data_IF_255663589522
#
_entry.id   IF_255663589522
#
_cell.length_a   1.000
_cell.length_b   1.000
_cell.length_c   1.000
_cell.angle_alpha   90.00
_cell.angle_beta   90.00
_cell.angle_gamma   90.00
#
_symmetry.space_group_name_H-M   'P 1'
#
loop_
_entity.id
_entity.type
_entity.pdbx_description
1 polymer ?
#
# COMPACT_ATOMS: atom_id res chain seq x y z
N UNK A 1 -7.22 3.25 5.16
CA UNK A 1 -6.85 2.37 6.00
C UNK A 1 -7.71 3.15 6.81
N UNK A 2 -8.43 2.59 7.79
CA UNK A 2 -8.90 2.52 9.01
C UNK A 2 -8.33 2.72 10.27
N UNK A 3 -7.31 1.65 10.99
CA UNK A 3 -6.14 1.39 11.42
C UNK A 3 -5.41 0.87 10.97
N UNK A 4 -3.95 1.14 11.31
CA UNK A 4 -3.03 0.35 10.78
C UNK A 4 -1.99 0.02 11.71
N UNK A 5 -2.22 -0.45 12.98
CA UNK A 5 -1.76 -1.10 13.75
C UNK A 5 -3.27 -1.64 15.20
N UNK A 6 -3.87 -3.13 15.22
CA UNK A 6 -2.97 -3.95 14.27
C UNK A 6 -3.69 -3.92 12.45
N UNK A 7 -2.16 -3.90 11.48
CA UNK A 7 -2.55 -4.10 10.13
C UNK A 7 -3.61 -5.45 9.92
N UNK A 8 -4.46 -4.89 8.95
CA UNK A 8 -5.43 -5.96 8.41
C UNK A 8 -4.89 -6.59 7.30
N UNK A 9 -3.82 -7.44 7.29
CA UNK A 9 -3.42 -8.10 6.00
C UNK A 9 -4.26 -8.97 5.31
N UNK A 10 -5.25 -10.05 6.14
CA UNK A 10 -6.17 -11.22 5.46
C UNK A 10 -6.90 -10.56 4.53
N UNK A 11 -7.78 -9.18 5.23
CA UNK A 11 -9.04 -8.75 4.63
C UNK A 11 -8.82 -7.68 3.80
N UNK A 12 -7.43 -7.25 3.47
CA UNK A 12 -6.58 -6.46 2.46
C UNK A 12 -6.61 -7.36 1.10
N UNK A 13 -6.01 -8.27 1.80
CA UNK A 13 -5.97 -9.74 0.48
C UNK A 13 -6.52 -9.93 -0.24
N UNK A 14 -7.97 -10.44 0.19
CA UNK A 14 -9.32 -10.56 -0.12
C UNK A 14 -9.62 -9.35 -0.96
N UNK A 15 -10.29 -8.55 -0.27
CA UNK A 15 -10.65 -7.66 -1.06
C UNK A 15 -9.67 -6.77 -1.95
N UNK A 16 -8.54 -6.71 -2.80
CA UNK A 16 -7.60 -6.50 -3.05
C UNK A 16 -7.44 -7.38 -4.35
N UNK A 17 -6.91 -8.41 -3.93
CA UNK A 17 -6.70 -9.82 -4.84
C UNK A 17 -7.54 -9.82 -6.19
N UNK A 18 -8.78 -9.16 -6.64
CA UNK A 18 -9.32 -9.33 -7.93
C UNK A 18 -8.70 -8.03 -8.68
N UNK A 19 -8.20 -7.60 -8.07
CA UNK A 19 -7.88 -6.09 -8.82
C UNK A 19 -6.31 -6.29 -10.24
N UNK A 20 -6.32 -5.29 -11.15
CA UNK A 20 -5.50 -5.25 -11.99
C UNK A 20 -3.60 -4.39 -11.40
N UNK A 21 -4.54 -3.56 -11.02
CA UNK A 21 -3.53 -2.45 -10.46
C UNK A 21 -3.90 -2.10 -8.98
N UNK A 22 -3.01 -1.55 -8.50
CA UNK A 22 -3.39 -0.65 -6.94
C UNK A 22 -2.34 0.36 -6.69
N UNK A 23 -3.11 1.67 -6.64
CA UNK A 23 -2.53 2.69 -6.80
C UNK A 23 -2.56 3.05 -4.74
N UNK A 24 -1.17 2.87 -4.32
CA UNK A 24 -1.23 3.36 -2.87
C UNK A 24 -0.60 4.62 -2.63
N UNK A 25 -1.11 5.56 -1.98
CA UNK A 25 -0.61 6.69 -1.96
C UNK A 25 -0.54 7.18 0.26
N UNK A 26 0.84 7.61 0.25
CA UNK A 26 1.54 7.56 1.30
C UNK A 26 2.08 9.23 1.28
N UNK A 27 1.95 9.41 3.15
CA UNK A 27 1.87 10.94 3.10
C UNK A 27 3.06 11.13 3.80
N UNK A 28 4.14 10.32 3.40
CA UNK A 28 5.33 10.53 3.33
C UNK A 28 6.21 10.63 2.26
N UNK A 29 7.62 11.50 2.55
CA UNK A 29 8.90 10.85 1.60
C UNK A 29 9.31 9.72 1.93
N UNK A 30 9.78 8.60 1.49
CA UNK A 30 10.89 7.43 1.87
C UNK A 30 11.98 7.71 2.17
N UNK A 31 12.73 8.89 1.92
CA UNK A 31 14.10 8.70 2.42
C UNK A 31 14.84 7.80 2.35
N UNK A 32 15.01 7.23 0.75
CA UNK A 32 15.60 6.22 0.08
C UNK A 32 15.09 5.03 0.29
N UNK A 33 13.83 4.51 1.11
CA UNK A 33 12.78 3.76 1.03
C UNK A 33 12.13 3.00 -0.36
N UNK A 34 12.71 1.79 -0.65
CA UNK A 34 11.15 1.18 -1.68
C UNK A 34 9.86 1.78 -1.59
N UNK A 35 9.70 3.12 -1.59
CA UNK A 35 7.90 3.00 -0.67
C UNK A 35 8.07 3.42 0.33
N UNK A 36 7.09 3.73 0.66
CA UNK A 36 6.13 4.55 1.80
C UNK A 36 5.40 3.19 2.83
N UNK A 37 5.65 3.32 4.15
CA UNK A 37 5.19 2.41 5.19
C UNK A 37 3.79 1.68 4.53
N UNK A 38 2.68 2.80 4.03
CA UNK A 38 1.63 1.90 3.32
C UNK A 38 1.67 1.03 2.32
N UNK A 39 2.34 1.36 1.32
CA UNK A 39 2.71 0.36 0.22
C UNK A 39 3.88 -0.80 0.80
N UNK A 40 4.36 -0.65 1.41
CA UNK A 40 5.12 -1.75 1.76
C UNK A 40 4.52 -2.76 2.40
N UNK A 41 3.26 -2.39 3.56
CA UNK A 41 2.39 -3.37 3.89
C UNK A 41 1.39 -4.13 2.77
N UNK A 42 0.68 -2.73 2.17
CA UNK A 42 0.30 -3.63 1.32
C UNK A 42 0.55 -4.56 0.13
N UNK A 43 1.80 -4.90 0.06
CA UNK A 43 2.40 -5.45 -0.79
C UNK A 43 2.86 -6.83 -0.55
N UNK A 44 3.07 -6.75 1.18
CA UNK A 44 3.50 -7.61 2.16
C UNK A 44 1.84 -8.60 2.17
N UNK A 45 0.75 -8.03 2.53
CA UNK A 45 -0.79 -8.07 2.52
C UNK A 45 -0.92 -9.10 1.49
N UNK A 46 -0.58 -8.78 -0.06
CA UNK A 46 -1.26 -9.57 -1.48
C UNK A 46 0.38 -10.17 -1.95
N UNK A 47 1.42 -10.43 -0.94
CA UNK A 47 2.39 -11.25 -1.29
C UNK A 47 2.29 -12.83 -1.56
N UNK A 48 1.59 -13.93 -0.94
CA UNK A 48 0.93 -14.92 -1.18
C UNK A 48 -0.34 -15.02 -2.48
N UNK A 49 -0.88 -14.11 -3.17
CA UNK A 49 -2.01 -13.79 -3.49
C UNK A 49 -1.18 -14.08 -5.16
N UNK A 50 -1.89 -15.69 -5.58
CA UNK A 50 -1.20 -15.98 -6.68
C UNK A 50 -1.96 -15.14 -7.96
N UNK A 51 -2.54 -14.14 -7.97
CA UNK A 51 -2.52 -13.18 -9.78
C UNK A 51 -2.38 -12.13 -8.59
N UNK A 52 -1.62 -11.54 -8.05
CA UNK A 52 -0.81 -10.96 -7.40
C UNK A 52 -0.99 -9.45 -8.44
N UNK A 53 -1.72 -8.07 -7.78
CA UNK A 53 -1.92 -6.98 -8.95
C UNK A 53 -0.73 -6.16 -8.73
N UNK A 54 -0.47 -5.61 -9.75
CA UNK A 54 0.99 -4.46 -9.29
C UNK A 54 0.11 -3.50 -8.74
N UNK A 55 1.42 -2.72 -7.69
CA UNK A 55 1.40 -2.19 -6.94
C UNK A 55 1.81 -0.85 -7.11
N UNK A 56 1.85 0.34 -7.03
CA UNK A 56 2.69 1.68 -7.34
C UNK A 56 2.05 2.21 -6.05
N UNK A 57 3.01 2.99 -5.62
CA UNK A 57 3.41 4.11 -5.28
C UNK A 57 3.65 5.55 -5.31
N UNK A 58 2.77 6.47 -4.35
CA UNK A 58 2.43 7.76 -5.03
C UNK A 58 3.11 8.10 -3.52
N UNK A 59 3.80 9.06 -3.45
CA UNK A 59 3.97 10.19 -2.40
C UNK A 59 3.23 11.63 -2.76
N UNK A 60 2.41 12.33 -1.55
CA UNK A 60 1.77 13.07 -1.87
C UNK A 60 1.19 13.87 -0.56
N UNK A 61 0.58 14.72 -0.55
CA UNK A 61 0.24 15.60 0.93
C UNK A 61 1.61 16.37 2.00
N UNK A 62 2.18 16.32 1.49
CA UNK A 62 3.46 16.79 2.32
C UNK A 62 3.67 17.95 2.61
N UNK A 63 3.86 18.49 3.83
CA UNK A 63 3.91 19.66 3.95
C UNK A 63 2.80 20.57 3.63
N UNK A 64 1.48 20.20 3.51
CA UNK A 64 0.06 20.76 3.29
C UNK A 64 -0.28 20.93 1.87
N UNK A 65 1.25 20.42 0.83
CA UNK A 65 0.94 20.37 -0.35
C UNK A 65 -0.01 19.59 -0.67
N UNK A 66 -0.60 20.30 -1.58
CA UNK A 66 -1.87 19.24 -2.42
C UNK A 66 -0.99 18.14 -3.61
#
# INVERSE_FOLDING_TARGET
IRSFRPFPYKELADVLSGAKAIAVLDRVSPAGAQGGPLFNEIRSALYDVNNRPLVINYSYGLGESD
#
